data_IF_893197543471
#
_entry.id   IF_893197543471
#
_cell.length_a   1.000
_cell.length_b   1.000
_cell.length_c   1.000
_cell.angle_alpha   90.00
_cell.angle_beta   90.00
_cell.angle_gamma   90.00
#
_symmetry.space_group_name_H-M   'P 1'
#
loop_
_entity.id
_entity.type
_entity.pdbx_description
1 polymer ?
#
# COMPACT_ATOMS: atom_id res chain seq x y z
N UNK A 1 -3.69 -7.62 2.02
CA UNK A 1 -2.39 -7.37 2.79
C UNK A 1 -1.54 -7.10 1.36
N UNK A 2 -0.90 -8.86 0.98
CA UNK A 2 -0.08 -8.67 -0.08
C UNK A 2 -0.32 -8.36 -1.32
N UNK A 3 -1.79 -8.67 -1.98
CA UNK A 3 -2.11 -8.18 -3.00
C UNK A 3 -1.53 -6.20 -3.02
N UNK A 4 -1.90 -5.69 -1.84
CA UNK A 4 -1.19 -4.03 -1.41
C UNK A 4 -0.27 -3.74 -1.84
N UNK A 5 0.67 -4.91 -1.51
CA UNK A 5 1.89 -4.75 -1.53
C UNK A 5 2.49 -4.98 -2.75
N UNK A 6 2.31 -5.68 -3.25
CA UNK A 6 2.52 -5.98 -4.89
C UNK A 6 2.36 -4.87 -5.75
N UNK A 7 1.15 -3.84 -5.46
CA UNK A 7 0.40 -3.19 -6.69
C UNK A 7 1.50 -1.70 -6.45
N UNK A 8 1.34 -1.66 -4.62
CA UNK A 8 2.88 -0.65 -4.42
C UNK A 8 3.97 -0.39 -4.93
N UNK A 9 4.76 -1.42 -4.92
CA UNK A 9 5.88 -2.21 -5.42
C UNK A 9 5.74 -1.81 -7.08
N UNK A 10 4.95 -1.97 -7.86
CA UNK A 10 4.95 -1.55 -9.07
C UNK A 10 4.92 0.02 -9.47
N UNK A 11 4.44 0.86 -8.51
CA UNK A 11 4.55 2.12 -8.43
C UNK A 11 3.69 3.09 -9.53
N UNK A 12 2.68 1.93 -10.08
CA UNK A 12 1.65 2.03 -11.31
C UNK A 12 0.57 2.93 -10.96
N UNK A 13 0.00 2.41 -9.41
CA UNK A 13 -1.26 2.83 -8.73
C UNK A 13 -0.94 3.65 -7.28
N UNK A 14 -1.96 4.58 -7.04
CA UNK A 14 -1.84 5.52 -6.18
C UNK A 14 -1.99 4.46 -4.58
N UNK A 15 -1.61 5.01 -3.83
CA UNK A 15 -2.21 4.53 -2.44
C UNK A 15 -3.36 4.47 -2.08
N UNK A 16 -4.58 5.66 -3.04
CA UNK A 16 -5.94 6.01 -3.33
C UNK A 16 -6.36 3.80 -3.81
N UNK A 17 -5.81 3.98 -5.20
CA UNK A 17 -6.07 3.17 -6.33
C UNK A 17 -6.17 1.83 -5.10
N UNK A 18 -4.83 1.74 -4.72
CA UNK A 18 -4.22 0.60 -4.11
C UNK A 18 -5.37 -0.06 -3.22
N UNK A 19 -6.03 1.12 -2.03
CA UNK A 19 -6.93 0.67 -1.04
C UNK A 19 -8.26 0.21 -1.90
N UNK A 20 -8.60 1.01 -2.79
CA UNK A 20 -10.30 0.77 -3.57
C UNK A 20 -9.91 -1.03 -3.88
N UNK A 21 -8.71 -1.26 -4.79
CA UNK A 21 -9.01 -2.42 -5.25
C UNK A 21 -8.07 -3.69 -4.70
N UNK A 22 -8.04 -3.62 -3.03
CA UNK A 22 -8.21 -4.32 -1.92
C UNK A 22 -9.02 -4.46 -1.51
N UNK A 23 -10.16 -3.52 -1.40
CA UNK A 23 -11.94 -3.88 -0.75
C UNK A 23 -11.96 -2.63 0.43
N UNK A 24 -10.56 -1.35 0.41
CA UNK A 24 -10.85 -0.68 1.13
C UNK A 24 -12.27 0.76 1.08
N UNK A 25 -12.73 0.92 1.68
CA UNK A 25 -13.72 2.51 1.58
C UNK A 25 -12.74 3.75 2.20
N UNK A 26 -11.94 3.80 3.07
CA UNK A 26 -11.20 4.42 3.47
C UNK A 26 -9.62 4.11 3.24
N UNK A 27 -9.09 5.43 3.48
CA UNK A 27 -7.63 5.18 3.63
C UNK A 27 -7.04 5.05 5.07
N UNK A 28 -7.31 5.98 5.95
CA UNK A 28 -7.16 5.60 7.23
C UNK A 28 -7.01 4.36 7.90
N UNK A 29 -8.55 3.42 7.49
CA UNK A 29 -8.78 2.21 7.89
C UNK A 29 -7.46 1.32 7.47
N UNK A 30 -7.22 1.18 5.81
CA UNK A 30 -6.21 0.94 4.94
C UNK A 30 -4.73 1.28 5.35
N UNK A 31 -4.26 1.94 6.05
CA UNK A 31 -3.20 2.24 6.00
C UNK A 31 -3.00 2.05 7.69
N UNK A 32 -3.85 1.80 8.36
CA UNK A 32 -3.65 1.27 9.93
C UNK A 32 -3.46 -0.34 9.69
N UNK A 33 -4.29 -0.54 8.98
CA UNK A 33 -3.74 -2.34 8.90
C UNK A 33 -2.74 -2.59 7.82
N UNK A 34 -2.11 -1.73 6.94
CA UNK A 34 -0.96 -1.87 6.46
C UNK A 34 0.17 -1.81 7.33
N UNK A 35 0.10 -1.00 8.03
CA UNK A 35 1.10 -0.89 8.98
C UNK A 35 1.20 -1.46 10.25
N UNK A 36 0.18 -2.46 10.57
CA UNK A 36 0.21 -4.01 11.34
C UNK A 36 0.42 -4.57 10.30
N UNK A 37 0.24 -4.79 9.26
CA UNK A 37 0.75 -6.04 8.39
C UNK A 37 2.52 -6.13 8.09
N UNK A 38 2.47 -4.90 8.00
CA UNK A 38 4.16 -4.73 6.99
C UNK A 38 5.00 -4.07 8.16
N UNK A 39 4.72 -3.24 9.55
CA UNK A 39 5.27 -2.51 10.08
C UNK A 39 5.79 -1.09 9.47
N UNK A 40 5.06 -0.68 8.24
CA UNK A 40 5.39 0.52 7.42
C UNK A 40 4.23 0.98 7.21
N UNK A 41 4.33 2.13 6.51
CA UNK A 41 3.53 2.85 5.89
C UNK A 41 2.83 2.63 4.57
N UNK A 42 1.97 2.63 3.81
CA UNK A 42 2.07 2.11 2.12
C UNK A 42 2.86 3.33 1.41
N UNK A 43 2.63 4.40 2.18
CA UNK A 43 3.31 5.44 1.16
C UNK A 43 4.92 5.66 0.91
N UNK A 44 5.58 4.39 2.28
CA UNK A 44 6.87 4.78 2.21
C UNK A 44 7.41 3.13 1.89
N UNK A 45 6.51 2.17 1.71
CA UNK A 45 6.60 1.07 1.25
C UNK A 45 6.66 1.64 -0.40
N UNK A 46 5.95 2.08 -0.88
CA UNK A 46 5.64 2.50 -2.24
C UNK A 46 7.13 3.19 -2.78
N UNK A 47 7.65 3.96 -1.29
CA UNK A 47 8.54 4.65 -2.47
C UNK A 47 9.98 4.07 -2.08
N UNK A 48 10.00 2.95 -0.90
CA UNK A 48 11.01 2.32 -0.95
C UNK A 48 11.52 0.85 -2.34
N UNK A 49 11.03 1.09 -3.10
CA UNK A 49 11.63 0.46 -4.22
C UNK A 49 12.79 1.07 -4.95
N UNK A 50 13.60 0.45 -4.62
CA UNK A 50 14.82 1.19 -4.78
C UNK A 50 15.12 0.50 -5.98
N UNK A 51 15.64 1.04 -7.21
CA UNK A 51 16.03 0.41 -8.71
C UNK A 51 17.49 -0.17 -8.37
N UNK A 52 17.35 -1.43 -8.10
CA UNK A 52 18.38 -2.16 -8.29
C UNK A 52 18.60 -3.07 -9.19
#
# INVERSE_FOLDING_TARGET
MRKAAVLLKQKVYAVQEVAEMVGYNDIPTFRKHFVDAFGTTPSTYANSTDNS
#
